data_IF_053929450806
#
_entry.id   IF_053929450806
#
_cell.length_a   1.000
_cell.length_b   1.000
_cell.length_c   1.000
_cell.angle_alpha   90.00
_cell.angle_beta   90.00
_cell.angle_gamma   90.00
#
_symmetry.space_group_name_H-M   'P 1'
#
loop_
_entity.id
_entity.type
_entity.pdbx_description
1 polymer ?
#
# COMPACT_ATOMS: atom_id res chain seq x y z
N UNK A 1 33.93 23.82 -89.50
CA UNK A 1 33.03 22.11 -89.29
C UNK A 1 33.67 21.42 -87.70
N UNK A 2 32.95 22.12 -86.60
CA UNK A 2 32.49 21.78 -85.51
C UNK A 2 31.86 20.72 -85.74
N UNK A 3 32.06 19.18 -85.44
CA UNK A 3 31.08 18.35 -85.52
C UNK A 3 30.61 18.10 -84.12
N UNK A 4 29.30 18.44 -84.06
CA UNK A 4 28.65 18.19 -83.03
C UNK A 4 28.67 16.88 -82.84
N UNK A 5 28.97 16.04 -81.29
CA UNK A 5 28.97 14.74 -81.18
C UNK A 5 27.87 14.38 -80.27
N UNK A 6 26.68 14.15 -81.22
CA UNK A 6 25.17 14.27 -80.12
C UNK A 6 25.83 13.04 -79.03
N UNK A 7 25.13 14.24 -77.95
CA UNK A 7 25.94 13.29 -76.26
C UNK A 7 24.57 11.92 -76.02
N UNK A 8 24.84 11.12 -76.24
CA UNK A 8 24.23 9.91 -76.51
C UNK A 8 24.24 9.68 -75.19
N UNK A 9 23.06 9.26 -73.98
CA UNK A 9 22.55 8.84 -72.78
C UNK A 9 23.39 7.16 -72.62
N UNK A 10 24.27 7.37 -71.90
CA UNK A 10 25.24 6.05 -71.29
C UNK A 10 24.29 5.02 -70.48
N UNK A 11 24.85 4.54 -70.45
CA UNK A 11 23.99 3.09 -70.06
C UNK A 11 24.03 3.48 -68.39
N UNK A 12 24.60 3.92 -67.52
CA UNK A 12 24.15 4.27 -66.34
C UNK A 12 23.12 5.17 -66.07
N UNK A 13 22.66 6.22 -67.06
CA UNK A 13 21.42 7.07 -67.30
C UNK A 13 20.31 6.20 -68.13
N UNK A 14 20.41 5.61 -68.86
CA UNK A 14 19.80 4.94 -69.34
C UNK A 14 19.25 3.61 -68.90
N UNK A 15 19.76 3.49 -67.65
CA UNK A 15 18.97 2.32 -66.77
C UNK A 15 18.67 3.04 -65.61
N UNK A 16 19.20 4.46 -65.26
CA UNK A 16 18.19 5.40 -64.08
C UNK A 16 16.88 5.88 -64.97
N UNK A 17 16.62 5.99 -66.01
CA UNK A 17 15.52 6.42 -66.64
C UNK A 17 14.76 5.76 -66.88
N UNK A 18 15.22 4.52 -67.06
CA UNK A 18 14.03 3.19 -67.60
C UNK A 18 13.76 3.05 -65.96
N UNK A 19 14.41 2.54 -64.74
CA UNK A 19 14.00 2.40 -63.12
C UNK A 19 13.04 3.54 -62.89
N UNK A 20 13.68 4.85 -63.06
CA UNK A 20 12.31 5.84 -63.01
C UNK A 20 11.53 5.95 -64.49
N UNK A 21 10.68 4.74 -64.97
CA UNK A 21 9.90 4.68 -66.34
C UNK A 21 9.71 5.42 -66.75
N UNK A 22 10.71 6.45 -67.19
CA UNK A 22 10.97 7.56 -68.39
C UNK A 22 11.36 6.79 -69.25
N UNK A 23 12.13 5.44 -69.16
CA UNK A 23 12.01 4.88 -70.63
C UNK A 23 10.98 3.83 -70.68
N UNK A 24 10.34 3.25 -71.46
CA UNK A 24 9.60 2.05 -71.30
C UNK A 24 10.78 0.45 -71.55
N UNK A 25 10.08 -0.52 -70.88
CA UNK A 25 11.01 -1.67 -70.79
C UNK A 25 11.14 -2.34 -72.60
N UNK A 26 10.63 -1.74 -73.14
CA UNK A 26 10.50 -2.37 -74.77
C UNK A 26 11.77 -1.39 -75.50
N UNK A 27 12.04 0.11 -74.66
CA UNK A 27 13.12 0.87 -75.62
C UNK A 27 14.57 0.32 -74.55
N UNK A 28 14.85 0.08 -73.43
CA UNK A 28 16.25 0.02 -72.97
C UNK A 28 16.83 -0.87 -73.62
N UNK A 29 16.67 -2.21 -73.68
CA UNK A 29 17.21 -2.80 -75.09
C UNK A 29 18.00 -2.81 -75.96
N UNK A 30 17.03 -1.78 -77.09
CA UNK A 30 17.52 -1.24 -77.80
C UNK A 30 17.99 -0.41 -78.04
N UNK A 31 18.41 0.30 -76.75
CA UNK A 31 19.50 1.35 -76.33
C UNK A 31 20.68 0.81 -76.16
N UNK A 32 20.79 -0.08 -74.78
CA UNK A 32 22.00 -0.74 -74.75
C UNK A 32 22.45 -1.46 -75.87
N UNK A 33 21.86 -2.18 -76.47
CA UNK A 33 21.99 -2.93 -77.96
C UNK A 33 23.18 -1.64 -78.70
N UNK A 34 22.64 -0.61 -78.94
CA UNK A 34 23.51 0.40 -79.83
C UNK A 34 24.44 0.97 -78.37
N UNK A 35 24.96 1.17 -77.52
CA UNK A 35 26.10 0.86 -76.73
C UNK A 35 26.98 -0.23 -76.67
N UNK A 36 26.85 -1.19 -77.35
CA UNK A 36 27.17 -2.39 -77.44
C UNK A 36 27.27 -3.74 -76.93
N UNK A 37 26.05 -3.12 -75.61
CA UNK A 37 26.12 -4.68 -75.22
C UNK A 37 24.94 -5.84 -75.45
N UNK A 38 25.26 -6.72 -75.06
CA UNK A 38 25.01 -8.10 -76.06
C UNK A 38 23.78 -8.49 -74.81
N UNK A 39 22.81 -9.60 -75.56
CA UNK A 39 21.65 -9.82 -74.61
C UNK A 39 21.89 -9.90 -73.14
N UNK A 40 23.40 -11.29 -72.84
CA UNK A 40 23.49 -11.79 -71.61
C UNK A 40 23.68 -10.11 -70.56
N UNK A 41 24.67 -9.64 -71.19
CA UNK A 41 25.46 -7.78 -70.19
C UNK A 41 23.88 -6.71 -70.53
N UNK A 42 23.02 -7.11 -70.64
CA UNK A 42 21.60 -6.56 -70.88
C UNK A 42 21.33 -6.72 -69.56
N UNK A 43 20.91 -7.77 -69.75
CA UNK A 43 20.09 -8.50 -68.52
C UNK A 43 20.71 -8.30 -67.22
N UNK A 44 22.52 -8.61 -66.95
CA UNK A 44 22.79 -8.32 -65.69
C UNK A 44 23.08 -6.81 -65.40
N UNK A 45 23.26 -5.99 -66.27
CA UNK A 45 22.84 -4.56 -65.93
C UNK A 45 21.22 -4.26 -65.29
N UNK A 46 20.63 -4.78 -65.93
CA UNK A 46 18.80 -4.49 -65.88
C UNK A 46 18.91 -4.71 -64.06
N UNK A 47 19.39 -6.13 -64.05
CA UNK A 47 19.64 -6.70 -62.38
C UNK A 47 20.42 -5.72 -61.43
N UNK A 48 21.44 -5.65 -62.18
CA UNK A 48 22.18 -4.32 -61.01
C UNK A 48 21.67 -3.41 -60.38
N UNK A 49 20.77 -2.49 -61.63
CA UNK A 49 20.47 -1.36 -60.84
C UNK A 49 18.77 -1.46 -59.97
N UNK A 50 18.49 -3.18 -59.89
CA UNK A 50 17.78 -3.28 -58.54
C UNK A 50 17.99 -2.83 -57.21
N UNK A 51 17.03 -2.93 -56.50
CA UNK A 51 17.12 -1.99 -55.48
C UNK A 51 16.82 -3.26 -54.51
N UNK A 52 18.46 -3.97 -53.96
CA UNK A 52 18.16 -4.57 -52.77
C UNK A 52 17.32 -4.59 -51.17
N UNK A 53 16.43 -5.46 -50.66
CA UNK A 53 16.70 -4.72 -49.30
C UNK A 53 17.37 -4.86 -48.23
N UNK A 54 17.20 -4.15 -47.14
CA UNK A 54 18.77 -4.36 -46.03
C UNK A 54 18.03 -5.60 -45.41
N UNK A 55 19.31 -6.21 -44.48
CA UNK A 55 18.97 -7.12 -43.68
C UNK A 55 17.89 -6.49 -42.27
N UNK A 56 17.38 -5.81 -42.10
CA UNK A 56 16.33 -5.32 -40.86
C UNK A 56 15.10 -5.06 -41.62
N UNK A 57 14.68 -4.42 -43.20
CA UNK A 57 13.47 -4.84 -43.38
C UNK A 57 13.61 -6.66 -43.80
N UNK A 58 14.28 -7.15 -44.15
CA UNK A 58 13.69 -8.84 -44.58
C UNK A 58 13.77 -9.28 -43.36
N UNK A 59 14.36 -8.76 -42.29
CA UNK A 59 14.26 -9.70 -40.78
C UNK A 59 12.26 -9.30 -40.39
N UNK A 60 12.16 -7.66 -40.35
CA UNK A 60 10.95 -7.89 -40.04
C UNK A 60 9.79 -8.17 -40.86
N UNK A 61 10.02 -8.82 -42.39
CA UNK A 61 8.81 -8.78 -43.38
C UNK A 61 8.76 -10.58 -43.10
N UNK A 62 10.26 -11.50 -42.81
CA UNK A 62 10.24 -12.15 -42.46
C UNK A 62 9.55 -12.80 -41.18
N UNK A 63 9.77 -12.26 -40.29
CA UNK A 63 8.89 -12.69 -39.25
C UNK A 63 7.57 -12.96 -39.02
N UNK A 64 6.93 -11.71 -40.13
CA UNK A 64 5.64 -11.94 -40.33
C UNK A 64 4.85 -12.68 -40.92
N UNK A 65 5.43 -13.81 -41.67
CA UNK A 65 5.19 -15.12 -42.96
C UNK A 65 6.82 -15.41 -43.01
N UNK A 66 7.46 -16.40 -42.97
CA UNK A 66 8.57 -16.77 -42.65
C UNK A 66 8.82 -17.66 -44.30
N UNK A 67 7.57 -18.63 -44.37
CA UNK A 67 7.39 -19.63 -45.42
C UNK A 67 7.58 -18.09 -46.98
N UNK A 68 6.63 -16.91 -46.96
CA UNK A 68 6.51 -16.54 -48.02
C UNK A 68 7.60 -15.37 -48.22
N UNK A 69 7.89 -15.31 -47.56
CA UNK A 69 9.01 -14.12 -47.37
C UNK A 69 10.50 -14.95 -47.32
N UNK A 70 10.74 -15.70 -47.22
CA UNK A 70 12.16 -16.55 -47.04
C UNK A 70 12.84 -15.91 -48.46
N UNK A 71 12.06 -16.63 -49.40
CA UNK A 71 13.01 -15.79 -50.65
C UNK A 71 13.66 -14.23 -50.93
N UNK A 72 13.36 -13.65 -49.78
CA UNK A 72 14.16 -12.52 -49.79
C UNK A 72 15.78 -12.21 -49.32
N UNK A 73 15.85 -13.67 -48.58
CA UNK A 73 17.12 -13.75 -48.03
C UNK A 73 18.14 -14.05 -49.60
N UNK A 74 17.51 -13.92 -50.43
CA UNK A 74 18.48 -13.83 -51.71
C UNK A 74 18.99 -12.67 -52.34
N UNK A 75 18.59 -11.17 -51.74
CA UNK A 75 18.52 -10.16 -51.68
C UNK A 75 20.03 -9.67 -51.07
N UNK A 76 20.01 -10.53 -49.80
CA UNK A 76 21.79 -10.38 -48.91
C UNK A 76 22.93 -10.93 -49.74
N UNK A 77 22.32 -12.38 -50.32
CA UNK A 77 23.66 -13.41 -51.07
C UNK A 77 24.18 -12.38 -52.75
N UNK A 78 23.17 -11.52 -53.42
CA UNK A 78 23.22 -10.88 -54.42
C UNK A 78 24.42 -9.68 -53.90
N UNK A 79 24.14 -9.47 -52.66
CA UNK A 79 25.15 -7.95 -52.32
C UNK A 79 26.22 -8.57 -51.69
N UNK A 80 26.52 -9.75 -51.47
CA UNK A 80 27.92 -10.21 -51.89
C UNK A 80 27.86 -11.28 -50.03
N UNK A 81 26.89 -11.41 -49.58
CA UNK A 81 26.84 -12.19 -48.16
C UNK A 81 26.51 -13.57 -48.67
N UNK A 82 27.90 -14.24 -47.94
CA UNK A 82 28.20 -16.00 -47.75
C UNK A 82 26.56 -16.39 -46.93
N UNK A 83 26.16 -17.59 -47.24
CA UNK A 83 25.33 -18.20 -47.02
C UNK A 83 25.51 -18.23 -45.57
N UNK A 84 26.55 -18.35 -44.86
CA UNK A 84 27.08 -18.66 -43.42
C UNK A 84 26.13 -17.19 -42.67
N UNK A 85 26.62 -15.90 -43.31
CA UNK A 85 26.29 -14.66 -43.21
C UNK A 85 24.42 -14.75 -42.90
N UNK A 86 24.23 -14.86 -44.00
CA UNK A 86 22.31 -15.32 -43.80
C UNK A 86 21.75 -15.76 -43.30
N UNK A 87 22.27 -17.25 -42.37
CA UNK A 87 21.55 -17.88 -41.47
C UNK A 87 21.94 -16.82 -40.09
N UNK A 88 23.52 -16.26 -40.11
CA UNK A 88 23.63 -15.37 -38.79
C UNK A 88 22.26 -14.37 -38.68
N UNK A 89 21.53 -13.72 -39.76
CA UNK A 89 20.57 -12.82 -39.98
C UNK A 89 19.22 -13.29 -39.49
N UNK A 90 19.20 -14.94 -40.18
CA UNK A 90 17.95 -15.77 -39.77
C UNK A 90 17.74 -16.02 -38.33
N UNK A 91 19.05 -16.06 -37.64
CA UNK A 91 18.70 -16.05 -36.22
C UNK A 91 18.71 -14.82 -35.40
N UNK A 92 18.87 -14.11 -35.66
CA UNK A 92 18.57 -12.95 -35.58
C UNK A 92 17.41 -12.14 -35.94
N UNK A 93 16.48 -12.78 -36.58
CA UNK A 93 14.90 -12.52 -36.54
C UNK A 93 14.40 -12.76 -35.11
N UNK A 94 14.86 -14.25 -34.72
CA UNK A 94 14.39 -14.25 -33.30
C UNK A 94 15.02 -13.79 -32.46
N UNK A 95 14.44 -12.50 -31.15
CA UNK A 95 15.08 -11.81 -30.33
C UNK A 95 14.94 -12.53 -29.20
N UNK A 96 16.21 -12.43 -28.53
CA UNK A 96 16.60 -12.19 -27.08
C UNK A 96 16.21 -11.08 -26.73
N UNK A 97 15.13 -11.95 -25.49
CA UNK A 97 14.88 -10.12 -24.38
C UNK A 97 16.25 -9.45 -24.03
N UNK A 98 15.94 -7.97 -23.70
CA UNK A 98 17.34 -7.04 -23.23
C UNK A 98 17.56 -7.33 -21.82
N UNK A 99 18.25 -7.38 -21.20
CA UNK A 99 18.89 -7.18 -19.79
C UNK A 99 17.94 -6.51 -18.96
N UNK A 100 17.22 -5.62 -19.15
CA UNK A 100 16.25 -5.54 -18.10
C UNK A 100 14.74 -6.26 -17.81
N UNK A 101 14.81 -7.05 -18.97
CA UNK A 101 12.86 -7.41 -19.29
C UNK A 101 13.61 -8.65 -18.39
N UNK A 102 14.87 -9.55 -18.70
CA UNK A 102 15.65 -10.59 -17.82
C UNK A 102 15.43 -10.48 -16.49
N UNK A 103 15.52 -9.25 -15.80
CA UNK A 103 16.01 -8.99 -14.60
C UNK A 103 14.26 -9.07 -14.12
N UNK A 104 13.26 -8.29 -15.06
CA UNK A 104 11.93 -8.28 -14.88
C UNK A 104 11.28 -10.17 -14.36
N UNK A 105 11.96 -10.74 -15.28
CA UNK A 105 11.31 -12.25 -15.17
C UNK A 105 12.09 -12.76 -14.11
N UNK A 106 13.22 -12.31 -13.38
CA UNK A 106 13.68 -13.02 -12.73
C UNK A 106 13.35 -12.52 -11.71
N UNK A 107 12.51 -11.30 -11.19
CA UNK A 107 11.90 -11.01 -9.74
C UNK A 107 10.64 -11.30 -9.88
N UNK A 108 10.20 -11.24 -11.25
CA UNK A 108 8.70 -12.59 -10.74
C UNK A 108 8.92 -14.21 -11.12
N UNK A 109 10.27 -14.45 -11.04
CA UNK A 109 9.92 -15.60 -10.81
C UNK A 109 9.93 -16.96 -12.18
N UNK A 110 9.56 -16.02 -13.44
CA UNK A 110 9.56 -16.96 -14.97
C UNK A 110 10.75 -18.05 -15.49
N UNK A 111 12.02 -17.83 -14.31
CA UNK A 111 12.99 -18.93 -14.24
C UNK A 111 13.00 -20.09 -14.13
N UNK A 112 12.21 -19.80 -12.31
CA UNK A 112 12.24 -20.50 -10.82
C UNK A 112 10.99 -21.97 -11.41
N UNK A 113 11.99 -22.95 -11.47
CA UNK A 113 10.84 -24.04 -11.78
C UNK A 113 10.09 -24.21 -10.60
N UNK A 114 9.82 -23.42 -8.99
CA UNK A 114 9.34 -24.12 -8.26
C UNK A 114 7.76 -22.73 -8.01
N UNK A 115 8.12 -22.00 -8.95
CA UNK A 115 7.11 -20.43 -8.61
C UNK A 115 6.26 -21.17 -9.83
N UNK A 116 7.22 -21.27 -11.15
CA UNK A 116 6.54 -21.93 -12.87
C UNK A 116 5.58 -23.20 -12.22
N UNK A 117 6.28 -24.54 -11.18
CA UNK A 117 5.21 -25.24 -11.23
C UNK A 117 3.92 -24.93 -10.19
N UNK A 118 4.48 -24.18 -9.14
CA UNK A 118 3.11 -23.37 -8.14
C UNK A 118 2.04 -22.62 -8.99
N UNK A 119 2.56 -21.82 -10.18
CA UNK A 119 1.23 -20.99 -11.43
C UNK A 119 1.13 -21.33 -12.51
N UNK A 120 1.71 -22.84 -12.60
CA UNK A 120 1.53 -23.64 -14.25
C UNK A 120 0.67 -22.88 -15.23
N UNK A 121 -0.64 -23.11 -14.42
CA UNK A 121 -1.98 -22.40 -15.57
C UNK A 121 -1.56 -21.14 -15.82
N UNK A 122 -1.10 -20.46 -15.44
CA UNK A 122 -0.60 -18.70 -15.88
C UNK A 122 0.38 -18.41 -16.96
N UNK A 123 1.36 -19.60 -16.39
CA UNK A 123 2.87 -19.39 -17.28
C UNK A 123 2.90 -18.95 -18.79
N UNK A 124 1.64 -19.97 -19.39
CA UNK A 124 2.06 -20.64 -21.13
C UNK A 124 1.19 -19.15 -21.44
N UNK A 125 1.96 -18.04 -22.43
CA UNK A 125 1.28 -17.16 -23.39
C UNK A 125 0.02 -17.66 -23.89
N UNK A 126 -1.24 -17.48 -23.97
CA UNK A 126 -2.16 -17.81 -24.74
C UNK A 126 -1.61 -17.54 -26.11
N UNK A 127 -2.32 -18.57 -27.01
CA UNK A 127 -2.02 -18.21 -28.22
C UNK A 127 -2.46 -16.73 -29.29
N UNK A 128 -3.17 -16.25 -28.70
CA UNK A 128 -3.84 -14.75 -29.17
C UNK A 128 -2.69 -13.46 -28.29
N UNK A 129 -1.73 -14.16 -27.86
CA UNK A 129 -0.55 -13.18 -27.53
C UNK A 129 0.68 -13.33 -28.23
N UNK A 130 0.81 -15.19 -27.83
CA UNK A 130 1.88 -15.73 -28.14
C UNK A 130 2.19 -14.97 -30.08
N UNK A 131 1.41 -15.53 -30.17
CA UNK A 131 1.56 -15.50 -32.24
C UNK A 131 1.53 -13.80 -32.44
N UNK A 132 1.07 -12.86 -32.31
CA UNK A 132 1.34 -11.50 -32.04
C UNK A 132 3.01 -11.09 -31.64
N UNK A 133 4.08 -11.81 -30.73
CA UNK A 133 4.98 -11.45 -30.16
C UNK A 133 5.67 -12.11 -31.30
N UNK A 134 5.77 -13.71 -31.78
CA UNK A 134 6.29 -13.97 -32.61
C UNK A 134 6.56 -13.51 -33.92
N UNK A 135 5.52 -12.58 -33.91
CA UNK A 135 5.21 -11.59 -35.79
C UNK A 135 6.52 -10.36 -35.22
N UNK A 136 7.06 -10.15 -34.13
CA UNK A 136 8.09 -9.52 -33.69
C UNK A 136 9.28 -10.05 -33.31
N UNK A 137 9.36 -11.52 -33.25
CA UNK A 137 10.61 -12.41 -32.77
C UNK A 137 10.56 -12.85 -31.66
N UNK A 138 9.66 -12.72 -31.05
CA UNK A 138 9.84 -13.54 -29.46
C UNK A 138 8.93 -14.21 -29.34
N UNK A 139 9.58 -15.62 -29.41
CA UNK A 139 9.45 -16.62 -29.89
C UNK A 139 9.62 -17.58 -28.59
N UNK A 140 8.69 -18.71 -28.65
CA UNK A 140 9.15 -20.05 -27.57
C UNK A 140 8.79 -19.74 -25.93
N UNK A 141 9.53 -19.88 -25.51
CA UNK A 141 9.50 -19.95 -23.97
C UNK A 141 9.41 -18.62 -23.57
N UNK A 142 9.95 -17.17 -24.35
CA UNK A 142 10.53 -15.46 -23.90
C UNK A 142 8.87 -15.35 -24.11
N UNK A 143 7.96 -15.82 -25.03
CA UNK A 143 6.55 -15.34 -25.04
C UNK A 143 5.90 -15.60 -23.54
N UNK A 144 6.42 -17.28 -23.10
CA UNK A 144 5.54 -17.35 -21.49
C UNK A 144 6.32 -16.40 -20.54
N UNK A 145 7.67 -16.35 -20.47
CA UNK A 145 8.39 -15.09 -19.38
C UNK A 145 7.71 -14.18 -19.38
N UNK A 146 7.26 -13.18 -20.93
CA UNK A 146 6.97 -12.06 -20.76
C UNK A 146 5.44 -12.42 -19.95
N UNK A 147 4.62 -12.66 -20.60
CA UNK A 147 3.03 -13.19 -19.96
C UNK A 147 3.22 -13.61 -18.61
N UNK A 148 4.20 -14.16 -18.23
CA UNK A 148 4.18 -14.77 -16.77
C UNK A 148 4.20 -13.40 -15.73
N UNK A 149 5.43 -13.20 -16.29
CA UNK A 149 5.61 -11.58 -15.82
C UNK A 149 4.73 -10.02 -15.83
N UNK A 150 3.76 -10.20 -16.82
CA UNK A 150 2.24 -9.53 -16.98
C UNK A 150 1.82 -9.22 -15.72
N UNK A 151 1.40 -10.50 -15.20
CA UNK A 151 0.63 -10.60 -13.98
C UNK A 151 1.01 -9.79 -12.82
N UNK A 152 0.04 -8.79 -11.95
CA UNK A 152 0.52 -7.93 -11.37
C UNK A 152 0.13 -8.60 -9.54
N UNK A 153 0.88 -8.94 -9.10
CA UNK A 153 0.82 -8.98 -7.50
C UNK A 153 0.20 -8.71 -6.41
N UNK A 154 -0.20 -8.69 -5.86
CA UNK A 154 -1.51 -7.87 -4.81
C UNK A 154 -0.05 -7.66 -3.62
N UNK A 155 -0.37 -6.33 -2.97
CA UNK A 155 0.34 -5.09 -2.60
C UNK A 155 0.03 -5.80 -0.86
N UNK A 156 1.18 -5.09 -0.16
CA UNK A 156 0.73 -5.88 1.03
C UNK A 156 -0.26 -5.55 2.26
N UNK A 157 -1.42 -4.76 1.88
CA UNK A 157 -2.20 -4.78 2.39
C UNK A 157 -3.51 -5.51 1.99
N UNK A 158 -3.36 -5.73 0.95
CA UNK A 158 -4.32 -6.60 -0.29
C UNK A 158 -4.08 -8.49 0.63
N UNK A 159 -2.41 -8.46 0.72
CA UNK A 159 -2.15 -9.97 1.22
C UNK A 159 -2.37 -9.78 2.73
N UNK A 160 -2.06 -8.98 3.34
CA UNK A 160 -2.15 -8.83 4.79
C UNK A 160 -3.75 -9.01 5.39
N UNK A 161 -4.76 -8.51 4.01
CA UNK A 161 -6.30 -9.06 4.39
C UNK A 161 -6.89 -10.63 3.80
N UNK A 162 -5.98 -10.85 2.94
CA UNK A 162 -5.97 -12.31 2.52
C UNK A 162 -5.63 -13.12 3.57
N UNK A 163 -4.60 -13.15 4.07
CA UNK A 163 -3.71 -13.96 5.03
C UNK A 163 -4.88 -14.18 6.24
N UNK A 164 -5.21 -12.59 6.59
CA UNK A 164 -6.15 -12.64 8.29
C UNK A 164 -7.60 -13.54 7.85
N UNK A 165 -7.68 -13.79 6.50
CA UNK A 165 -9.55 -14.42 6.38
C UNK A 165 -8.93 -15.78 6.00
N UNK A 166 -7.85 -16.24 5.93
CA UNK A 166 -7.20 -17.84 5.87
C UNK A 166 -7.35 -18.23 4.73
N UNK A 167 -7.24 -16.91 3.19
CA UNK A 167 -7.87 -17.23 1.95
C UNK A 167 -6.10 -17.88 1.43
N UNK A 168 -5.20 -17.47 2.26
CA UNK A 168 -3.64 -18.00 1.47
C UNK A 168 -3.15 -18.23 3.27
N UNK A 169 -2.31 -19.20 3.19
CA UNK A 169 -0.95 -19.36 4.11
C UNK A 169 0.24 -18.35 3.88
N UNK A 170 1.32 -18.40 4.90
CA UNK A 170 2.72 -18.31 5.15
C UNK A 170 3.24 -18.23 3.42
N UNK A 171 3.14 -19.53 3.09
CA UNK A 171 3.26 -20.36 1.83
C UNK A 171 3.32 -19.32 0.68
N UNK A 172 2.17 -18.87 0.31
CA UNK A 172 1.58 -18.12 -0.53
C UNK A 172 1.83 -16.68 -0.19
N UNK A 173 1.68 -16.34 0.83
CA UNK A 173 2.33 -14.94 1.06
C UNK A 173 3.50 -14.87 1.01
N UNK A 174 4.52 -15.61 1.29
CA UNK A 174 6.26 -15.37 1.31
C UNK A 174 6.51 -15.54 -0.42
N UNK A 175 5.64 -16.37 -1.25
CA UNK A 175 6.21 -16.55 -2.36
C UNK A 175 5.00 -15.03 -3.47
N UNK A 176 4.60 -15.00 -2.81
CA UNK A 176 4.03 -13.30 -3.56
C UNK A 176 5.18 -12.27 -3.37
N UNK A 177 5.77 -11.60 -2.07
CA UNK A 177 7.14 -11.64 -1.66
C UNK A 177 8.08 -11.32 -2.44
N UNK A 178 8.67 -13.14 -2.78
CA UNK A 178 9.49 -13.41 -3.82
C UNK A 178 9.10 -13.63 -5.25
N UNK A 179 8.11 -13.17 -5.21
CA UNK A 179 8.18 -12.66 -6.91
C UNK A 179 7.99 -11.24 -7.04
N UNK A 180 7.92 -10.67 -6.13
CA UNK A 180 7.91 -9.24 -6.57
C UNK A 180 9.69 -8.93 -6.22
N UNK A 181 10.46 -9.85 -5.78
CA UNK A 181 12.22 -9.18 -6.06
C UNK A 181 12.39 -9.30 -4.24
N UNK A 182 11.53 -9.36 -3.19
CA UNK A 182 11.89 -9.07 -1.64
C UNK A 182 13.20 -10.73 -1.56
N UNK A 183 14.27 -9.71 -0.85
CA UNK A 183 15.35 -11.19 -0.21
C UNK A 183 14.38 -11.71 0.78
N UNK A 184 14.82 -13.18 0.75
CA UNK A 184 14.55 -13.90 2.17
C UNK A 184 14.15 -13.47 3.33
N UNK A 185 15.32 -12.30 3.76
CA UNK A 185 15.36 -11.80 5.37
C UNK A 185 14.02 -10.64 5.15
N UNK A 186 13.53 -10.68 3.83
CA UNK A 186 12.42 -8.78 4.28
C UNK A 186 11.30 -9.92 4.07
N UNK A 187 11.16 -11.23 3.47
CA UNK A 187 9.92 -12.21 3.17
C UNK A 187 9.40 -12.32 4.23
N UNK A 188 10.34 -12.82 5.44
CA UNK A 188 10.17 -13.49 6.48
C UNK A 188 9.44 -12.12 7.80
N UNK A 189 10.31 -11.17 7.42
CA UNK A 189 9.48 -9.70 8.40
C UNK A 189 8.29 -9.26 7.71
N UNK A 190 8.08 -9.20 6.14
CA UNK A 190 7.07 -8.58 5.68
C UNK A 190 5.97 -9.83 6.26
N UNK A 191 5.74 -11.37 6.21
CA UNK A 191 4.75 -12.39 7.02
C UNK A 191 4.67 -11.65 8.14
N UNK A 192 5.45 -11.27 9.10
CA UNK A 192 5.06 -11.06 10.48
C UNK A 192 4.00 -9.80 10.66
N UNK A 193 4.75 -8.56 9.71
CA UNK A 193 3.94 -7.39 9.59
C UNK A 193 3.04 -7.57 9.07
N UNK A 194 1.92 -8.77 8.30
CA UNK A 194 1.00 -8.52 7.87
C UNK A 194 0.35 -9.60 9.10
N UNK A 195 0.59 -10.14 10.09
CA UNK A 195 -0.53 -10.80 11.37
C UNK A 195 -0.16 -9.00 12.49
N UNK A 196 -1.31 -9.08 12.57
CA UNK A 196 -1.87 -7.90 13.69
C UNK A 196 -1.42 -7.92 15.02
N UNK A 197 -1.33 -6.94 15.26
CA UNK A 197 -0.83 -7.07 17.06
C UNK A 197 -2.50 -6.51 17.79
N UNK A 198 -2.23 -6.90 18.90
CA UNK A 198 -3.61 -6.18 19.92
C UNK A 198 -3.95 -4.79 19.42
N UNK A 199 -5.42 -4.29 19.84
CA UNK A 199 -5.37 -3.09 19.93
C UNK A 199 -5.01 -2.67 21.23
N UNK A 200 -4.78 -1.35 21.15
CA UNK A 200 -4.34 -0.36 22.68
C UNK A 200 -5.85 -0.27 23.58
N UNK A 201 -6.49 -0.64 23.30
CA UNK A 201 -8.09 -1.12 24.17
C UNK A 201 -8.35 -2.76 24.33
N UNK A 202 -7.47 -3.91 23.89
CA UNK A 202 -7.62 -4.81 24.05
C UNK A 202 -6.63 -5.28 25.22
N UNK A 203 -5.08 -4.69 24.95
CA UNK A 203 -4.01 -4.70 25.64
C UNK A 203 -4.70 -3.90 26.84
N UNK A 204 -5.07 -3.06 27.04
CA UNK A 204 -5.65 -2.59 28.50
C UNK A 204 -6.61 -3.50 28.91
N UNK A 205 -7.74 -3.97 28.72
CA UNK A 205 -8.56 -4.96 28.59
C UNK A 205 -7.92 -6.56 29.92
N UNK A 206 -6.82 -6.61 28.43
CA UNK A 206 -5.95 -8.11 29.14
C UNK A 206 -5.05 -7.53 30.53
N UNK A 207 -4.49 -6.48 30.56
CA UNK A 207 -3.69 -6.06 31.73
C UNK A 207 -4.78 -5.86 32.95
N UNK A 208 -5.94 -5.03 32.69
CA UNK A 208 -6.88 -5.03 33.96
C UNK A 208 -7.59 -6.58 34.29
N UNK A 209 -7.71 -7.70 33.45
CA UNK A 209 -7.95 -8.94 33.89
C UNK A 209 -6.83 -9.56 34.35
N UNK A 210 -5.69 -9.49 34.23
CA UNK A 210 -4.56 -10.09 34.52
C UNK A 210 -3.99 -11.42 33.47
N UNK A 211 -4.53 -11.39 32.20
CA UNK A 211 -3.89 -12.05 31.10
C UNK A 211 -2.75 -11.54 30.78
N UNK A 212 -2.37 -10.43 30.88
CA UNK A 212 -1.02 -10.41 30.28
C UNK A 212 -0.10 -9.50 31.61
N UNK A 213 0.85 -9.67 31.74
CA UNK A 213 2.13 -9.19 32.44
C UNK A 213 2.70 -7.68 32.04
N UNK A 214 3.34 -6.95 33.07
CA UNK A 214 3.86 -5.74 32.17
C UNK A 214 5.04 -5.89 31.10
N UNK A 215 6.02 -6.85 31.06
CA UNK A 215 6.33 -7.18 29.73
C UNK A 215 5.63 -7.41 28.85
N UNK A 216 4.99 -8.46 28.87
CA UNK A 216 3.68 -8.54 27.62
C UNK A 216 2.95 -7.02 27.25
N UNK A 217 2.28 -6.03 28.46
CA UNK A 217 2.01 -5.05 28.12
C UNK A 217 3.01 -4.00 27.22
N UNK A 218 4.49 -3.90 28.24
CA UNK A 218 5.18 -3.16 27.38
C UNK A 218 5.14 -3.36 25.54
N UNK A 219 5.42 -5.09 25.81
CA UNK A 219 5.37 -5.15 24.29
C UNK A 219 4.76 -5.18 23.44
N UNK A 220 3.24 -5.51 23.26
CA UNK A 220 2.46 -4.83 22.85
C UNK A 220 2.07 -3.74 22.63
N UNK A 221 2.68 -2.40 23.46
CA UNK A 221 2.66 -0.90 23.09
C UNK A 221 4.12 -0.57 21.95
N UNK A 222 4.78 -1.63 22.25
CA UNK A 222 6.00 -1.47 21.38
C UNK A 222 5.33 -1.61 19.95
N UNK A 223 5.10 -3.02 19.62
CA UNK A 223 4.13 -3.66 18.76
C UNK A 223 3.38 -2.41 17.61
N UNK A 224 2.89 -1.76 18.86
CA UNK A 224 2.07 -0.80 18.12
C UNK A 224 3.04 0.51 17.93
N UNK A 225 4.24 0.80 18.18
CA UNK A 225 4.38 1.31 17.75
C UNK A 225 5.29 2.59 18.68
N UNK A 226 5.08 2.58 20.08
CA UNK A 226 5.23 3.23 20.97
C UNK A 226 6.65 2.88 21.28
N UNK A 227 7.68 4.44 21.41
CA UNK A 227 9.27 4.21 21.64
C UNK A 227 9.40 5.16 23.22
N UNK A 228 10.28 4.57 23.87
CA UNK A 228 10.64 5.63 24.91
C UNK A 228 9.99 6.02 25.78
N UNK A 229 9.63 7.29 26.07
CA UNK A 229 9.18 8.18 27.02
C UNK A 229 7.25 8.19 26.35
N UNK A 230 7.20 7.28 25.18
CA UNK A 230 5.35 7.69 24.89
C UNK A 230 5.48 5.89 25.29
N UNK A 231 6.64 5.28 24.97
CA UNK A 231 6.08 3.47 25.62
C UNK A 231 5.78 3.74 27.35
N UNK A 232 6.80 4.25 28.05
CA UNK A 232 7.04 4.16 28.95
C UNK A 232 5.52 4.90 29.88
N UNK A 233 5.21 6.37 29.50
CA UNK A 233 3.91 7.07 29.51
C UNK A 233 2.70 6.26 29.05
N UNK A 234 2.60 5.34 28.43
CA UNK A 234 1.71 4.07 28.04
C UNK A 234 1.39 3.43 28.74
N UNK A 235 2.12 2.71 29.62
CA UNK A 235 2.58 1.55 30.49
C UNK A 235 2.15 1.83 31.47
N UNK A 236 2.71 3.14 32.39
CA UNK A 236 2.36 3.81 33.32
C UNK A 236 1.10 4.02 33.49
N UNK A 237 0.41 4.75 32.78
CA UNK A 237 -1.12 5.18 32.22
C UNK A 237 -1.69 4.39 32.29
N UNK A 238 -1.98 3.20 31.91
CA UNK A 238 -2.68 2.06 31.81
C UNK A 238 -2.45 1.11 33.26
N UNK A 239 -1.36 1.21 33.70
CA UNK A 239 -1.18 0.62 34.92
C UNK A 239 -2.36 1.69 36.26
N UNK A 240 -2.48 2.63 35.83
CA UNK A 240 -3.09 3.61 37.06
C UNK A 240 -4.25 3.75 36.69
N UNK A 241 -4.71 3.55 35.26
CA UNK A 241 -5.96 4.12 34.84
C UNK A 241 -6.47 3.29 35.14
N UNK A 242 -6.24 1.58 35.46
CA UNK A 242 -7.45 0.32 35.43
C UNK A 242 -7.05 0.30 37.26
N UNK A 243 -5.78 0.64 37.84
CA UNK A 243 -5.93 0.12 39.02
C UNK A 243 -7.19 1.39 39.66
N UNK A 244 -6.75 2.35 39.39
CA UNK A 244 -7.37 3.52 40.29
C UNK A 244 -8.52 3.88 40.60
N UNK A 245 -9.99 3.19 39.90
CA UNK A 245 -11.06 2.85 40.14
C UNK A 245 -11.43 2.09 41.62
N UNK A 246 -10.67 1.01 41.57
CA UNK A 246 -10.39 0.17 42.73
C UNK A 246 -9.87 0.52 44.16
N UNK A 247 -8.76 1.33 43.38
CA UNK A 247 -7.88 1.63 44.49
C UNK A 247 -8.88 2.95 45.48
N UNK A 248 -9.74 3.85 44.73
CA UNK A 248 -10.57 4.72 45.08
C UNK A 248 -11.81 4.11 45.89
N UNK A 249 -12.56 2.97 45.32
CA UNK A 249 -13.22 1.94 46.16
C UNK A 249 -12.79 1.59 47.47
N UNK A 250 -11.77 0.92 47.59
CA UNK A 250 -10.93 0.33 48.86
C UNK A 250 -11.40 1.60 49.77
N UNK A 251 -10.35 2.73 48.93
CA UNK A 251 -10.08 4.32 49.90
C UNK A 251 -11.43 4.27 50.47
N UNK A 252 -12.74 4.52 49.88
CA UNK A 252 -13.86 5.15 50.20
C UNK A 252 -14.61 4.06 50.93
N UNK A 253 -14.35 2.78 51.23
CA UNK A 253 -14.67 1.37 52.12
C UNK A 253 -14.30 1.81 53.71
N UNK A 254 -12.59 2.22 53.48
CA UNK A 254 -12.00 2.37 54.44
C UNK A 254 -11.04 1.04 55.07
N UNK A 255 -10.78 0.55 53.82
CA UNK A 255 -10.21 -0.64 53.68
C UNK A 255 -8.70 -0.22 53.48
N UNK A 256 -8.15 0.99 53.40
CA UNK A 256 -6.76 1.34 52.78
C UNK A 256 -7.34 2.80 53.44
N UNK A 257 -6.05 3.43 53.79
CA UNK A 257 -6.11 4.99 54.12
C UNK A 257 -5.52 5.56 53.21
N UNK A 258 -5.02 6.97 53.14
CA UNK A 258 -4.13 8.07 52.28
C UNK A 258 -3.21 7.37 52.17
N UNK A 259 -2.24 6.54 52.82
CA UNK A 259 -0.92 6.08 53.09
C UNK A 259 -1.19 4.98 51.73
N UNK A 260 -1.73 4.13 52.03
CA UNK A 260 -1.92 2.90 50.87
C UNK A 260 -2.35 3.07 49.66
N UNK A 261 -2.74 3.99 49.54
CA UNK A 261 -3.48 5.01 48.00
C UNK A 261 -1.90 5.29 48.04
N UNK A 262 -1.30 6.34 48.53
CA UNK A 262 0.06 7.27 48.00
C UNK A 262 0.99 5.53 47.32
N UNK A 263 1.13 4.52 48.22
CA UNK A 263 2.05 3.45 48.33
C UNK A 263 1.91 2.78 47.22
N UNK A 264 0.31 2.12 46.84
CA UNK A 264 0.04 1.45 45.59
C UNK A 264 0.61 2.43 44.35
N UNK A 265 0.19 3.66 44.53
CA UNK A 265 0.38 4.33 43.62
C UNK A 265 1.88 4.66 42.87
N UNK A 266 2.52 4.56 44.02
CA UNK A 266 4.46 4.76 43.97
C UNK A 266 4.71 3.34 43.19
N UNK A 267 3.87 2.50 43.61
CA UNK A 267 4.60 1.06 43.46
C UNK A 267 3.60 0.64 41.53
N UNK A 268 3.01 1.33 41.76
CA UNK A 268 2.74 1.03 39.95
C UNK A 268 3.72 2.23 39.50
N UNK A 269 4.90 3.11 39.30
CA UNK A 269 5.81 3.74 39.08
C UNK A 269 5.60 5.20 38.80
N UNK A 270 4.25 5.74 39.67
CA UNK A 270 3.62 6.94 39.35
C UNK A 270 4.80 8.14 40.08
N UNK A 271 5.11 9.07 39.63
CA UNK A 271 6.19 9.88 39.72
C UNK A 271 5.36 10.81 41.26
N UNK A 272 6.12 10.71 42.64
CA UNK A 272 5.43 11.51 43.73
C UNK A 272 5.33 13.12 43.80
N UNK A 273 5.49 13.51 42.96
CA UNK A 273 5.04 14.77 42.91
C UNK A 273 3.31 14.92 42.39
N UNK A 274 3.28 13.67 41.21
CA UNK A 274 2.09 13.32 40.34
C UNK A 274 1.36 12.73 41.21
N UNK A 275 1.68 11.73 42.56
CA UNK A 275 0.49 11.27 43.20
C UNK A 275 0.35 12.45 44.13
N UNK A 276 0.99 13.19 44.53
CA UNK A 276 0.57 14.64 45.72
C UNK A 276 -0.53 15.46 44.98
N UNK A 277 -0.16 15.82 44.23
CA UNK A 277 -1.36 16.61 43.22
C UNK A 277 -2.72 15.29 43.03
N UNK A 278 -2.72 14.36 42.73
CA UNK A 278 -3.78 13.49 42.25
C UNK A 278 -4.52 13.32 43.66
N UNK A 279 -3.84 13.12 44.95
CA UNK A 279 -4.50 12.94 45.94
C UNK A 279 -5.13 14.11 46.42
N UNK A 280 -4.41 15.08 46.34
CA UNK A 280 -5.20 16.73 46.52
C UNK A 280 -6.84 16.85 45.75
N UNK A 281 -6.55 16.50 44.23
CA UNK A 281 -7.48 16.73 43.68
C UNK A 281 -9.04 15.59 43.91
N UNK A 282 -8.07 14.45 44.14
CA UNK A 282 -9.52 13.35 44.02
C UNK A 282 -9.99 12.65 45.74
N UNK A 283 -8.56 13.17 46.60
CA UNK A 283 -9.66 12.81 47.89
C UNK A 283 -9.83 14.08 48.23
N UNK A 284 -11.12 14.57 48.35
CA UNK A 284 -11.96 15.41 49.42
C UNK A 284 -11.32 15.68 51.28
N UNK A 285 -10.28 16.54 51.20
CA UNK A 285 -9.93 16.47 52.73
C UNK A 285 -11.37 16.38 53.62
N UNK A 286 -11.95 15.51 54.54
CA UNK A 286 -12.64 15.30 55.36
C UNK A 286 -13.39 16.69 56.04
N UNK A 287 -14.45 17.27 55.72
CA UNK A 287 -15.12 18.09 56.18
C UNK A 287 -15.43 17.30 57.50
N UNK A 288 -15.23 18.33 58.71
CA UNK A 288 -15.03 17.50 59.67
C UNK A 288 -16.66 16.67 59.93
N UNK A 289 -16.97 15.84 60.23
CA UNK A 289 -18.33 15.04 60.14
C UNK A 289 -19.57 16.13 60.65
N UNK A 290 -20.25 16.38 59.70
CA UNK A 290 -21.70 17.13 60.40
C UNK A 290 -22.02 16.56 61.24
N UNK A 291 -21.63 16.03 62.63
CA UNK A 291 -22.45 15.36 63.87
C UNK A 291 -23.91 15.26 63.53
N UNK A 292 -24.44 14.26 63.16
CA UNK A 292 -25.73 14.11 63.29
C UNK A 292 -26.74 14.83 64.71
N UNK A 293 -26.30 16.36 64.97
CA UNK A 293 -27.48 16.86 65.49
C UNK A 293 -28.74 17.26 64.84
N UNK A 294 -29.53 16.72 65.38
CA UNK A 294 -31.41 16.37 64.98
C UNK A 294 -31.39 17.26 64.02
N UNK A 295 -32.37 16.83 62.72
CA UNK A 295 -32.36 17.51 61.59
C UNK A 295 -33.09 18.62 62.03
N UNK A 296 -32.89 20.13 62.23
CA UNK A 296 -33.66 21.03 62.23
C UNK A 296 -34.77 21.20 61.42
N UNK A 297 -35.58 21.46 61.63
CA UNK A 297 -36.94 21.46 60.97
C UNK A 297 -36.60 22.64 59.74
N UNK A 298 -36.78 22.51 58.44
CA UNK A 298 -36.59 23.62 57.29
C UNK A 298 -37.37 24.66 57.39
N UNK A 299 -37.33 25.93 56.90
CA UNK A 299 -38.15 27.17 56.81
C UNK A 299 -39.72 26.86 56.55
N UNK A 300 -39.83 26.04 55.48
CA UNK A 300 -41.14 25.20 54.91
C UNK A 300 -41.70 24.66 55.92
N UNK A 301 -41.09 23.74 57.02
CA UNK A 301 -41.78 23.23 57.81
C UNK A 301 -42.19 24.06 58.87
N UNK A 302 -41.45 24.89 59.34
CA UNK A 302 -41.77 26.12 60.43
C UNK A 302 -42.95 26.74 60.18
N UNK A 303 -43.20 27.54 58.56
CA UNK A 303 -44.23 28.11 58.35
C UNK A 303 -45.51 27.15 58.22
N UNK A 304 -45.69 26.03 57.86
CA UNK A 304 -46.17 25.29 57.58
C UNK A 304 -47.20 24.33 59.21
N UNK A 305 -45.89 24.55 60.23
CA UNK A 305 -45.95 24.43 61.11
C UNK A 305 -47.18 25.64 62.00
N UNK A 306 -46.68 26.46 61.57
CA UNK A 306 -47.51 27.84 62.39
C UNK A 306 -48.65 28.05 62.13
N UNK A 307 -48.85 27.79 60.26
CA UNK A 307 -49.92 27.80 59.92
C UNK A 307 -51.32 26.62 60.33
N UNK A 308 -50.79 25.69 60.67
CA UNK A 308 -51.41 24.44 61.69
C UNK A 308 -51.52 24.46 62.89
N UNK A 309 -51.01 25.68 63.30
CA UNK A 309 -50.99 26.17 65.13
C UNK A 309 -50.42 25.20 65.73
N UNK A 310 -49.20 24.29 65.16
CA UNK A 310 -48.48 23.30 65.83
C UNK A 310 -47.17 24.33 66.37
N UNK A 311 -46.98 25.46 66.03
CA UNK A 311 -46.55 26.65 66.78
C UNK A 311 -46.82 27.69 66.63
N UNK A 312 -46.94 28.89 67.77
CA UNK A 312 -47.18 30.20 67.95
C UNK A 312 -46.29 30.88 66.75
N UNK A 313 -47.04 32.47 66.55
CA UNK A 313 -46.52 33.07 65.40
C UNK A 313 -44.86 33.61 65.69
N UNK A 314 -45.15 33.69 67.52
CA UNK A 314 -43.47 34.21 67.97
C UNK A 314 -42.73 33.19 67.98
N UNK A 315 -43.14 31.52 68.19
CA UNK A 315 -42.07 30.55 68.09
C UNK A 315 -41.32 30.58 66.88
N UNK A 316 -42.80 30.62 65.82
CA UNK A 316 -41.94 30.36 63.94
C UNK A 316 -41.09 31.90 64.02
N UNK A 317 -41.22 32.92 64.44
CA UNK A 317 -40.43 33.91 63.93
C UNK A 317 -38.50 33.33 64.70
N UNK A 318 -38.74 33.18 66.11
CA UNK A 318 -37.35 32.66 66.37
C UNK A 318 -36.58 31.44 66.10
N UNK A 319 -38.09 30.93 65.53
CA UNK A 319 -37.19 29.16 64.74
C UNK A 319 -36.26 29.37 62.88
N UNK A 320 -37.12 31.01 62.73
CA UNK A 320 -36.62 31.05 61.44
C UNK A 320 -35.28 32.31 61.70
N UNK A 321 -35.15 33.11 62.67
CA UNK A 321 -33.96 33.15 63.30
C UNK A 321 -32.94 32.73 63.38
N UNK A 322 -33.19 31.48 64.07
CA UNK A 322 -32.50 30.78 64.43
C UNK A 322 -31.57 29.71 63.00
N UNK A 323 -32.65 29.84 62.23
CA UNK A 323 -32.32 29.64 60.60
C UNK A 323 -31.15 30.43 60.23
N UNK A 324 -31.00 31.43 60.32
CA UNK A 324 -30.19 32.57 59.90
C UNK A 324 -31.13 33.80 59.23
N UNK A 325 -32.07 33.98 59.12
CA UNK A 325 -33.09 34.69 58.58
C UNK A 325 -33.09 36.02 59.65
N UNK A 326 -32.90 37.46 59.07
CA UNK A 326 -32.95 38.35 59.97
C UNK A 326 -34.98 38.96 60.78
N UNK A 327 -34.96 39.34 61.44
CA UNK A 327 -36.25 39.65 61.99
C UNK A 327 -37.69 39.79 61.23
N UNK A 328 -36.89 41.27 60.11
CA UNK A 328 -37.92 41.39 59.47
C UNK A 328 -37.98 40.37 58.42
N UNK A 329 -37.26 39.93 57.57
CA UNK A 329 -36.89 38.62 56.61
C UNK A 329 -38.01 37.59 57.30
N UNK A 330 -37.84 37.04 58.30
CA UNK A 330 -38.25 35.65 59.37
C UNK A 330 -40.28 36.57 59.73
N UNK A 331 -40.68 37.89 59.83
CA UNK A 331 -41.45 38.40 59.77
C UNK A 331 -42.56 38.50 58.26
N UNK A 332 -41.53 38.81 57.44
CA UNK A 332 -42.20 38.76 56.03
C UNK A 332 -42.38 37.21 55.63
N UNK A 333 -41.83 36.51 55.76
CA UNK A 333 -41.28 34.69 55.69
C UNK A 333 -43.09 34.67 56.23
N UNK A 334 -43.62 34.33 57.38
CA UNK A 334 -44.44 34.06 58.05
C UNK A 334 -45.56 35.06 57.39
N UNK A 335 -46.13 36.08 57.58
CA UNK A 335 -46.57 37.54 56.96
C UNK A 335 -47.16 36.46 55.03
N UNK A 336 -46.28 36.10 54.55
CA UNK A 336 -46.44 35.68 52.91
C UNK A 336 -46.99 33.79 53.31
N UNK A 337 -46.59 33.54 53.64
CA UNK A 337 -46.73 32.06 53.88
C UNK A 337 -48.15 31.47 54.84
N UNK A 338 -48.08 32.00 56.01
CA UNK A 338 -49.26 31.69 56.74
C UNK A 338 -50.44 32.39 57.06
N UNK A 339 -50.40 33.81 56.65
CA UNK A 339 -51.44 34.67 56.14
C UNK A 339 -51.31 35.61 56.84
N UNK A 340 -51.94 36.87 56.97
CA UNK A 340 -52.01 38.00 58.02
C UNK A 340 -52.97 38.04 58.69
N UNK A 341 -52.81 37.26 60.37
CA UNK A 341 -53.38 37.24 61.20
C UNK A 341 -54.38 38.59 61.29
#
# INVERSE_FOLDING_TARGET
NSMIHPLIVNELQALTLWRRGAIKADAIKPHLQKLGFDDPAILGLMELVETRLDPATITRIYNRDRPKWNKLWKDLYDQGLTSDRINIYKELADIIPPLSDMVRFADFGSFDPEIIEMWREFYDAPSWMAEPMALLGVTGEWANKYWFSHWIQPGRYELGELHARELVDDTIVKNAYRTMGYSSYWQERLLELVKRPWTRVDVRRMWDMGTINEEQLRKAYHWLGYYDEWLDGMVLWTKVYVAFPDLMARFKNGWIDEGGVRSELATLGMPEERIETMIQTKIKKAQPERVEGERDLTKAEIYAGVKKGVFTWAEGLTMLQDLGYDADEAEAILKIRVGAL
#
